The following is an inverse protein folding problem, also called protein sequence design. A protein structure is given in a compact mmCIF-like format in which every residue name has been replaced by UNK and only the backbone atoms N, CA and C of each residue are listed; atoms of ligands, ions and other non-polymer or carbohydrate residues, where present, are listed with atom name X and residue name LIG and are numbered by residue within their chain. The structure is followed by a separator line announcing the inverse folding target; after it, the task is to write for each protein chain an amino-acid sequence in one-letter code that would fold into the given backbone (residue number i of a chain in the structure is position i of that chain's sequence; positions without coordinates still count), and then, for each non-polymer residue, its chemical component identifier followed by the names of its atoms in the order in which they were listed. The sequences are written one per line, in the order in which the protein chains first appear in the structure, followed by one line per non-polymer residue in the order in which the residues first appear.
data_IF_414552235997
#
_entry.id   IF_414552235997
#
_cell.length_a   1.000
_cell.length_b   1.000
_cell.length_c   1.000
_cell.angle_alpha   90.00
_cell.angle_beta   90.00
_cell.angle_gamma   90.00
#
_symmetry.space_group_name_H-M   'P 1'
#
loop_
_entity.id
_entity.type
_entity.pdbx_description
1 polymer ?
#
# COMPACT_ATOMS: atom_id res chain seq x y z
N UNK A 1 -77.54 10.28 -39.46
CA UNK A 1 -76.84 9.53 -40.09
C UNK A 1 -75.26 9.46 -39.80
N UNK A 2 -75.09 8.52 -38.76
CA UNK A 2 -74.17 8.69 -38.07
C UNK A 2 -72.72 7.82 -39.11
N UNK A 3 -71.75 8.07 -39.33
CA UNK A 3 -69.98 7.15 -39.94
C UNK A 3 -69.38 7.85 -39.34
N UNK A 4 -68.82 7.03 -38.35
CA UNK A 4 -67.74 6.92 -37.40
C UNK A 4 -66.50 6.08 -38.11
N UNK A 5 -65.66 6.25 -38.24
CA UNK A 5 -64.12 5.73 -38.97
C UNK A 5 -63.20 5.84 -38.03
N UNK A 6 -63.28 5.70 -36.49
CA UNK A 6 -62.14 5.84 -35.38
C UNK A 6 -61.17 4.68 -35.12
N UNK A 7 -61.70 3.59 -35.83
CA UNK A 7 -60.62 2.41 -34.55
C UNK A 7 -59.51 2.26 -35.74
N UNK A 8 -59.48 1.98 -36.81
CA UNK A 8 -58.31 1.86 -37.55
C UNK A 8 -56.61 2.83 -37.44
N UNK A 9 -57.05 3.64 -37.22
CA UNK A 9 -55.88 4.59 -37.27
C UNK A 9 -55.16 4.71 -36.14
N UNK A 10 -55.88 3.83 -34.83
CA UNK A 10 -54.92 3.44 -33.60
C UNK A 10 -53.41 2.91 -33.27
N UNK A 11 -54.66 1.46 -34.40
CA UNK A 11 -53.80 -0.18 -33.91
C UNK A 11 -52.53 0.16 -35.13
N UNK A 12 -52.06 0.96 -36.27
CA UNK A 12 -51.62 1.38 -36.50
C UNK A 12 -49.97 2.39 -36.86
N UNK A 13 -50.88 3.35 -35.42
CA UNK A 13 -50.10 4.48 -34.88
C UNK A 13 -49.16 3.12 -33.65
N UNK A 14 -49.46 2.51 -32.88
CA UNK A 14 -49.05 1.83 -32.26
C UNK A 14 -47.80 1.01 -32.47
N UNK A 15 -48.29 0.51 -33.82
CA UNK A 15 -47.13 -0.56 -35.10
C UNK A 15 -46.13 0.23 -35.58
N UNK A 16 -46.19 1.98 -35.84
CA UNK A 16 -45.11 2.32 -35.54
C UNK A 16 -44.66 3.27 -34.56
N UNK A 17 -44.66 3.11 -33.57
CA UNK A 17 -44.00 3.13 -32.45
C UNK A 17 -43.25 2.37 -32.27
N UNK A 18 -44.01 1.28 -31.92
CA UNK A 18 -43.32 -0.23 -31.34
C UNK A 18 -42.09 -0.19 -32.47
N UNK A 19 -42.04 -0.21 -34.02
CA UNK A 19 -41.01 -0.61 -34.75
C UNK A 19 -39.53 0.35 -34.45
N UNK A 20 -40.37 1.97 -33.99
CA UNK A 20 -39.08 2.33 -33.55
C UNK A 20 -38.01 2.41 -32.77
N UNK A 21 -39.41 1.58 -31.36
CA UNK A 21 -38.58 1.47 -29.99
C UNK A 21 -37.53 0.13 -30.21
N UNK A 22 -37.86 -0.66 -31.53
CA UNK A 22 -37.26 -1.93 -31.35
C UNK A 22 -36.02 -1.51 -32.36
N UNK A 23 -36.24 -0.28 -33.08
CA UNK A 23 -34.61 0.13 -33.91
C UNK A 23 -34.05 0.48 -32.88
N UNK A 24 -33.89 1.52 -31.90
CA UNK A 24 -33.70 2.06 -31.03
C UNK A 24 -32.99 1.23 -29.87
N UNK A 25 -33.52 -0.20 -29.56
CA UNK A 25 -33.07 -1.25 -28.87
C UNK A 25 -32.14 -1.88 -29.39
N UNK A 26 -32.29 -2.18 -30.93
CA UNK A 26 -31.32 -2.65 -31.70
C UNK A 26 -29.51 -2.00 -31.79
N UNK A 27 -30.29 -0.58 -32.15
CA UNK A 27 -29.13 0.09 -31.84
C UNK A 27 -28.21 0.05 -31.04
N UNK A 28 -28.94 0.48 -29.51
CA UNK A 28 -28.09 0.46 -28.10
C UNK A 28 -27.66 -0.73 -27.80
N UNK A 29 -28.47 -2.02 -28.24
CA UNK A 29 -27.75 -3.44 -28.26
C UNK A 29 -26.47 -3.43 -29.01
N UNK A 30 -26.38 -3.11 -30.42
CA UNK A 30 -25.15 -3.08 -30.93
C UNK A 30 -24.16 -2.13 -30.69
N UNK A 31 -24.48 -0.48 -30.08
CA UNK A 31 -23.60 -0.16 -29.06
C UNK A 31 -22.64 -0.64 -28.15
N UNK A 32 -23.73 -1.70 -27.25
CA UNK A 32 -22.97 -2.32 -26.07
C UNK A 32 -21.84 -3.49 -26.43
N UNK A 33 -22.70 -4.29 -28.18
CA UNK A 33 -21.89 -5.22 -28.11
C UNK A 33 -20.17 -4.51 -28.50
N UNK A 34 -20.01 -3.39 -29.59
CA UNK A 34 -18.90 -3.02 -29.55
C UNK A 34 -18.42 -2.69 -28.20
N UNK A 35 -18.77 -2.30 -26.98
CA UNK A 35 -18.06 -1.79 -25.78
C UNK A 35 -17.33 -2.91 -25.11
N UNK A 36 -18.36 -4.43 -25.28
CA UNK A 36 -18.03 -5.67 -24.74
C UNK A 36 -16.95 -6.28 -25.78
N UNK A 37 -17.13 -6.09 -27.41
CA UNK A 37 -15.66 -6.69 -27.48
C UNK A 37 -14.56 -6.06 -28.02
N UNK A 38 -15.23 -4.77 -27.36
CA UNK A 38 -13.36 -3.40 -27.26
C UNK A 38 -12.77 -3.92 -25.81
N UNK A 39 -13.75 -4.61 -25.04
CA UNK A 39 -13.14 -4.81 -23.36
C UNK A 39 -12.88 -6.53 -23.84
N UNK A 40 -12.93 -6.94 -24.14
CA UNK A 40 -12.38 -8.23 -24.70
C UNK A 40 -11.51 -8.36 -25.51
N UNK A 41 -11.84 -7.40 -26.43
CA UNK A 41 -9.72 -7.30 -26.98
C UNK A 41 -8.69 -7.02 -26.25
N UNK A 42 -9.10 -5.94 -24.92
CA UNK A 42 -8.75 -5.42 -24.59
C UNK A 42 -7.46 -6.95 -23.24
N UNK A 43 -8.88 -7.55 -22.79
CA UNK A 43 -8.80 -8.44 -21.72
C UNK A 43 -7.89 -9.39 -22.19
N UNK A 44 -8.25 -9.84 -23.51
CA UNK A 44 -7.86 -11.13 -23.71
C UNK A 44 -6.41 -11.03 -24.84
N UNK A 45 -6.17 -10.13 -25.73
CA UNK A 45 -4.54 -9.54 -26.13
C UNK A 45 -3.70 -8.95 -25.39
N UNK A 46 -4.16 -8.38 -24.42
CA UNK A 46 -3.29 -7.35 -23.85
C UNK A 46 -3.18 -8.03 -22.02
N UNK A 47 -3.97 -9.49 -22.05
CA UNK A 47 -3.76 -10.07 -20.41
C UNK A 47 -2.07 -10.04 -19.72
N UNK A 48 -1.11 -10.29 -20.39
CA UNK A 48 0.28 -10.63 -20.38
C UNK A 48 0.97 -9.08 -19.96
N UNK A 49 0.67 -7.82 -20.57
CA UNK A 49 1.27 -6.92 -20.58
C UNK A 49 0.44 -6.26 -19.08
N UNK A 50 -0.75 -6.32 -19.04
CA UNK A 50 -1.55 -5.69 -17.79
C UNK A 50 -1.11 -6.23 -16.33
N UNK A 51 -1.08 -7.74 -16.29
CA UNK A 51 -0.36 -8.79 -15.59
C UNK A 51 0.94 -8.57 -15.33
N UNK A 52 2.03 -9.05 -16.22
CA UNK A 52 3.15 -8.05 -15.91
C UNK A 52 3.87 -6.42 -14.96
N UNK A 53 2.79 -5.68 -15.59
CA UNK A 53 2.11 -3.95 -14.96
C UNK A 53 1.74 -4.49 -14.06
N UNK A 54 1.16 -4.75 -13.24
CA UNK A 54 0.69 -5.25 -11.76
C UNK A 54 1.63 -6.30 -11.15
N UNK A 55 2.25 -6.92 -11.47
CA UNK A 55 3.60 -7.12 -10.96
C UNK A 55 4.57 -6.07 -10.51
N UNK A 56 4.67 -5.49 -11.43
CA UNK A 56 5.66 -4.61 -11.32
C UNK A 56 5.59 -3.59 -10.74
N UNK A 57 4.36 -3.59 -10.22
CA UNK A 57 3.48 -2.57 -9.22
C UNK A 57 3.82 -2.95 -8.08
N UNK A 58 3.71 -4.03 -7.31
CA UNK A 58 4.28 -4.65 -6.23
C UNK A 58 5.59 -4.84 -6.05
N UNK A 59 6.53 -4.92 -7.22
CA UNK A 59 8.30 -4.53 -7.08
C UNK A 59 8.18 -3.21 -7.02
N UNK A 60 8.13 -2.58 -5.49
CA UNK A 60 8.91 -1.50 -5.18
C UNK A 60 10.38 -1.46 -5.87
N UNK A 61 10.46 -0.40 -6.80
CA UNK A 61 11.68 -0.49 -7.33
C UNK A 61 12.19 0.66 -6.22
N UNK A 62 13.13 0.37 -5.23
CA UNK A 62 13.84 0.80 -4.61
C UNK A 62 15.39 1.91 -5.16
N UNK A 63 14.94 2.74 -5.74
CA UNK A 63 16.69 3.41 -6.23
C UNK A 63 17.40 2.86 -5.00
N UNK A 64 18.27 2.71 -5.09
CA UNK A 64 19.13 2.89 -4.46
C UNK A 64 20.25 3.97 -4.41
N UNK A 65 20.03 4.80 -3.59
CA UNK A 65 20.86 6.24 -3.40
C UNK A 65 22.65 5.08 -3.65
N UNK A 66 22.91 6.69 -4.69
CA UNK A 66 24.57 5.92 -5.46
C UNK A 66 25.37 6.26 -4.03
N UNK A 67 25.85 5.62 -3.68
CA UNK A 67 27.02 6.30 -2.28
C UNK A 67 27.54 7.40 -3.15
N UNK A 68 27.81 8.53 -2.50
CA UNK A 68 28.38 9.90 -2.88
C UNK A 68 29.88 9.29 -2.50
N UNK A 69 30.84 9.86 -3.58
CA UNK A 69 32.44 9.71 -3.57
C UNK A 69 33.20 10.16 -2.65
N UNK A 70 34.18 9.79 -2.28
CA UNK A 70 34.25 10.05 -0.78
C UNK A 70 35.33 11.49 -1.36
N UNK A 71 35.29 12.75 -0.70
CA UNK A 71 36.60 13.79 -1.07
C UNK A 71 37.75 13.60 -0.18
N UNK A 72 38.70 13.57 -1.13
CA UNK A 72 40.04 13.55 -0.71
C UNK A 72 40.75 14.84 -1.31
N UNK A 73 42.05 15.37 -0.26
CA UNK A 73 42.33 16.50 -0.50
C UNK A 73 43.56 16.41 -1.76
N UNK A 74 44.04 17.30 -1.78
CA UNK A 74 45.47 17.13 -2.97
C UNK A 74 46.64 16.05 -2.58
N UNK A 75 46.44 15.80 -1.11
CA UNK A 75 47.87 15.15 -0.37
C UNK A 75 47.51 13.75 -0.40
N UNK A 76 46.02 13.07 -1.19
CA UNK A 76 45.47 12.11 -0.83
C UNK A 76 44.76 11.66 0.20
N UNK A 77 44.49 13.32 1.52
CA UNK A 77 43.94 12.64 3.01
C UNK A 77 42.41 12.24 2.33
N UNK A 78 41.60 11.96 3.13
CA UNK A 78 40.11 11.60 3.26
C UNK A 78 40.07 12.58 4.06
N UNK A 79 38.89 13.76 3.47
CA UNK A 79 38.07 14.55 4.18
C UNK A 79 37.02 14.45 4.92
N UNK A 80 36.45 13.80 3.70
CA UNK A 80 34.40 13.46 3.96
C UNK A 80 34.61 12.10 3.51
N UNK A 81 33.62 11.06 4.14
CA UNK A 81 33.46 9.82 3.32
C UNK A 81 31.50 9.44 3.76
N UNK A 82 30.89 8.93 2.97
CA UNK A 82 29.64 8.57 3.30
C UNK A 82 29.88 7.62 4.28
N UNK A 83 29.14 7.05 5.48
CA UNK A 83 29.19 6.20 6.29
C UNK A 83 27.91 5.15 6.29
N UNK A 84 27.72 3.96 5.69
CA UNK A 84 26.58 3.42 5.66
C UNK A 84 25.80 2.91 6.86
N UNK A 85 24.88 3.77 7.71
CA UNK A 85 24.28 3.36 8.61
C UNK A 85 22.77 3.06 8.48
N UNK A 86 22.47 1.64 9.37
CA UNK A 86 21.69 1.31 9.56
C UNK A 86 20.70 2.00 10.96
N UNK A 87 19.19 2.16 11.15
CA UNK A 87 18.57 2.47 11.65
C UNK A 87 17.48 1.73 11.89
N UNK A 88 17.51 1.33 12.94
CA UNK A 88 16.43 -0.11 14.00
C UNK A 88 15.27 1.08 13.87
N UNK A 89 13.91 0.93 13.64
CA UNK A 89 12.89 1.34 13.91
C UNK A 89 11.73 0.05 14.42
N UNK A 90 11.52 0.42 15.69
CA UNK A 90 10.24 0.00 16.15
C UNK A 90 8.66 0.20 15.12
N UNK A 91 7.43 -0.65 14.96
CA UNK A 91 6.31 0.10 14.59
C UNK A 91 5.53 -0.45 16.25
N UNK A 92 4.78 0.91 16.90
CA UNK A 92 3.77 0.52 17.52
C UNK A 92 2.53 0.06 17.67
N UNK A 93 2.60 -0.02 16.15
CA UNK A 93 0.84 -0.78 16.12
C UNK A 93 1.39 -2.34 15.75
N UNK A 94 2.48 -2.57 16.08
CA UNK A 94 2.47 -4.27 15.97
C UNK A 94 3.24 -4.58 17.34
N UNK A 95 4.01 -3.83 18.09
CA UNK A 95 4.45 -3.98 19.15
C UNK A 95 3.30 -3.38 20.54
N UNK A 96 2.49 -4.58 21.28
CA UNK A 96 1.98 -4.54 21.82
C UNK A 96 1.75 -3.31 23.16
N UNK A 97 0.72 -2.41 23.12
CA UNK A 97 1.20 -1.56 24.20
C UNK A 97 1.64 -1.50 25.97
N UNK A 98 2.22 -2.87 26.05
CA UNK A 98 2.48 -3.83 27.36
C UNK A 98 3.58 -4.85 27.41
N UNK A 99 4.22 -4.25 25.92
CA UNK A 99 5.49 -5.80 26.06
C UNK A 99 6.29 -5.19 26.37
N UNK A 100 5.95 -4.87 28.21
CA UNK A 100 7.21 -5.30 29.03
C UNK A 100 9.10 -5.96 28.24
N UNK A 101 8.23 -7.33 28.36
CA UNK A 101 9.19 -8.31 28.47
C UNK A 101 9.77 -8.35 26.68
N UNK A 102 9.36 -7.66 25.69
CA UNK A 102 9.84 -7.63 24.63
C UNK A 102 10.77 -6.22 24.50
N UNK A 103 10.22 -4.98 24.97
CA UNK A 103 11.36 -3.82 25.30
C UNK A 103 12.78 -4.52 25.90
N UNK A 104 12.80 -5.42 27.23
CA UNK A 104 13.78 -5.94 27.76
C UNK A 104 14.28 -6.70 26.80
N UNK A 105 14.04 -7.66 26.39
CA UNK A 105 14.83 -8.25 25.39
C UNK A 105 15.30 -7.29 24.04
N UNK A 106 14.42 -6.60 23.55
CA UNK A 106 15.44 -5.66 22.40
C UNK A 106 15.99 -4.85 23.31
N UNK A 107 16.02 -4.44 24.49
CA UNK A 107 17.18 -3.58 25.38
C UNK A 107 18.41 -4.49 25.17
N UNK A 108 18.33 -5.79 26.22
CA UNK A 108 19.31 -7.09 26.33
C UNK A 108 20.38 -6.92 25.01
N UNK A 109 19.17 -7.43 23.91
CA UNK A 109 19.97 -7.94 22.26
C UNK A 109 21.01 -6.37 21.66
N UNK A 110 20.03 -5.36 21.87
CA UNK A 110 20.73 -4.27 21.58
C UNK A 110 21.78 -3.66 22.24
N UNK A 111 21.74 -3.68 23.23
CA UNK A 111 22.69 -3.19 24.65
C UNK A 111 22.42 -1.52 25.35
N UNK A 112 21.22 -0.87 24.90
CA UNK A 112 20.68 -0.01 24.96
C UNK A 112 19.44 -0.09 26.27
N UNK A 113 19.87 1.25 26.90
CA UNK A 113 19.06 1.49 28.26
C UNK A 113 18.04 1.30 28.16
N UNK A 114 17.32 0.64 29.11
CA UNK A 114 16.43 0.11 29.39
C UNK A 114 15.16 1.02 29.14
N UNK A 115 15.71 2.07 30.67
CA UNK A 115 14.90 3.24 30.88
C UNK A 115 14.40 4.21 29.60
N UNK A 116 15.72 4.54 28.95
CA UNK A 116 15.79 5.21 27.82
C UNK A 116 15.11 4.67 26.56
N UNK A 117 14.63 3.20 26.88
CA UNK A 117 13.91 2.22 25.24
C UNK A 117 12.66 2.18 25.84
N UNK A 118 11.99 2.42 26.91
CA UNK A 118 10.63 2.87 27.53
C UNK A 118 10.01 3.89 27.63
N UNK A 119 10.92 4.93 27.12
CA UNK A 119 10.46 6.48 27.07
C UNK A 119 9.86 6.73 25.61
N UNK A 120 11.12 5.89 24.91
CA UNK A 120 11.04 5.75 23.43
C UNK A 120 9.39 5.02 23.07
N UNK A 121 9.41 4.21 23.51
CA UNK A 121 7.98 3.30 23.14
C UNK A 121 6.77 4.20 23.75
N UNK A 122 6.93 4.86 24.37
CA UNK A 122 5.72 5.66 24.62
C UNK A 122 4.65 6.56 23.54
N UNK A 123 3.75 6.75 22.86
CA UNK A 123 3.32 7.31 21.92
C UNK A 123 3.74 8.44 21.98
N UNK A 124 4.70 8.98 20.98
CA UNK A 124 4.82 10.31 20.88
C UNK A 124 4.09 10.86 19.63
N UNK A 125 3.52 12.00 19.50
CA UNK A 125 2.30 12.37 18.69
C UNK A 125 3.04 14.00 18.01
N UNK A 126 3.10 13.72 16.33
CA UNK A 126 4.27 14.19 15.75
C UNK A 126 3.40 15.06 14.87
N UNK A 127 3.62 16.91 15.09
CA UNK A 127 3.02 17.80 14.65
C UNK A 127 3.39 17.75 13.07
N UNK A 128 2.36 16.98 11.83
CA UNK A 128 2.95 17.27 10.67
C UNK A 128 1.70 18.09 10.38
N UNK A 129 2.12 19.15 9.33
CA UNK A 129 1.29 20.21 8.49
C UNK A 129 -0.05 20.74 9.66
N UNK A 130 0.21 20.96 11.05
CA UNK A 130 -0.61 21.06 11.79
C UNK A 130 -1.39 20.12 12.23
N UNK A 131 -1.52 19.01 12.45
CA UNK A 131 -2.34 17.99 12.50
C UNK A 131 -1.67 17.16 13.38
N UNK A 132 -2.23 16.80 14.78
CA UNK A 132 -0.86 15.79 15.69
C UNK A 132 -1.43 14.21 14.93
N UNK A 133 -0.37 13.46 14.36
CA UNK A 133 -0.56 12.73 13.48
C UNK A 133 0.30 11.62 14.96
N UNK A 134 -0.52 10.36 14.99
CA UNK A 134 0.30 9.34 16.05
C UNK A 134 2.01 8.75 15.01
N UNK A 135 3.19 9.15 15.33
CA UNK A 135 3.72 8.53 14.67
C UNK A 135 4.18 7.29 15.04
N UNK A 136 3.62 6.08 14.75
CA UNK A 136 3.79 4.89 15.23
C UNK A 136 5.22 4.34 14.96
N UNK A 137 6.37 4.84 14.20
CA UNK A 137 7.21 4.09 14.17
C UNK A 137 8.20 4.82 15.19
N UNK A 138 9.06 4.34 15.98
CA UNK A 138 9.76 4.66 17.36
C UNK A 138 11.15 4.20 16.98
N UNK A 139 12.63 5.38 16.30
CA UNK A 139 13.67 4.85 16.76
C UNK A 139 13.80 4.12 17.90
N UNK A 140 14.79 2.95 17.64
CA UNK A 140 15.68 2.53 18.41
C UNK A 140 16.74 2.17 19.24
N UNK A 141 17.69 1.95 17.61
CA UNK A 141 19.27 2.54 17.52
C UNK A 141 19.45 2.79 16.18
N UNK A 142 20.62 3.63 16.28
CA UNK A 142 21.42 3.77 15.25
C UNK A 142 22.76 3.75 15.16
N UNK A 143 22.98 3.16 13.88
CA UNK A 143 24.68 2.10 13.43
C UNK A 143 24.66 0.79 14.32
N UNK A 144 23.18 -0.08 13.99
CA UNK A 144 23.31 -1.30 14.40
C UNK A 144 23.90 -2.32 13.76
N UNK A 145 24.87 -3.34 14.42
CA UNK A 145 26.22 -4.03 13.97
C UNK A 145 24.92 -4.95 12.84
N UNK A 146 25.50 -5.56 12.02
CA UNK A 146 25.16 -6.69 11.66
C UNK A 146 24.58 -8.40 12.57
N UNK A 147 25.45 -8.38 13.63
CA UNK A 147 25.30 -9.18 14.21
C UNK A 147 24.30 -9.09 15.61
N UNK A 148 23.87 -7.47 16.13
CA UNK A 148 23.20 -7.63 16.81
C UNK A 148 21.47 -7.63 15.99
N UNK A 149 21.87 -6.77 14.89
CA UNK A 149 20.12 -7.00 14.25
C UNK A 149 20.04 -9.04 14.01
N UNK A 150 20.75 -9.72 13.29
CA UNK A 150 21.04 -11.19 13.19
C UNK A 150 20.20 -11.68 14.33
N UNK A 151 20.95 -11.41 15.61
CA UNK A 151 20.20 -11.51 16.85
C UNK A 151 19.05 -11.59 17.28
N UNK A 152 18.68 -10.44 16.37
CA UNK A 152 17.54 -9.90 17.24
C UNK A 152 16.29 -10.16 16.16
N UNK A 153 16.68 -10.44 14.90
CA UNK A 153 15.59 -11.16 13.76
C UNK A 153 15.09 -12.68 14.19
N UNK A 154 16.62 -13.38 15.17
CA UNK A 154 16.46 -14.76 14.78
C UNK A 154 15.67 -14.77 16.63
N UNK A 155 15.77 -13.41 17.75
CA UNK A 155 14.66 -13.66 18.76
C UNK A 155 13.38 -13.44 18.13
N UNK A 156 13.20 -12.65 17.42
CA UNK A 156 11.38 -12.41 17.23
C UNK A 156 11.28 -13.52 15.92
N UNK A 157 11.71 -13.78 15.17
CA UNK A 157 11.38 -15.07 14.55
C UNK A 157 10.84 -16.48 15.74
N UNK A 158 11.58 -16.53 17.09
CA UNK A 158 11.44 -17.35 17.69
C UNK A 158 10.49 -17.09 18.74
N UNK A 159 9.60 -15.56 18.88
CA UNK A 159 8.88 -14.88 19.37
C UNK A 159 7.42 -15.45 19.48
N UNK A 160 6.48 -16.04 19.74
CA UNK A 160 5.02 -16.62 19.31
C UNK A 160 4.48 -15.38 19.72
N UNK A 161 4.41 -14.68 18.56
CA UNK A 161 3.37 -13.35 18.26
C UNK A 161 1.83 -14.26 18.23
N UNK A 162 0.84 -14.19 19.76
CA UNK A 162 -0.20 -14.60 20.29
C UNK A 162 -1.11 -13.25 19.88
N UNK A 163 -1.55 -13.59 18.20
CA UNK A 163 -2.67 -13.05 17.99
C UNK A 163 -4.07 -12.54 18.68
N UNK A 164 -4.44 -13.14 19.66
CA UNK A 164 -5.70 -13.11 20.41
C UNK A 164 -5.33 -12.28 21.92
N UNK A 165 -4.35 -11.60 21.88
CA UNK A 165 -4.38 -10.72 22.71
C UNK A 165 -5.09 -9.11 22.50
N UNK A 166 -5.44 -8.79 21.37
CA UNK A 166 -6.53 -7.92 21.19
C UNK A 166 -7.90 -7.90 21.25
N UNK A 167 -7.95 -9.04 22.25
CA UNK A 167 -9.90 -9.51 22.58
C UNK A 167 -9.93 -9.12 24.29
N UNK A 168 -8.98 -8.74 25.00
CA UNK A 168 -9.21 -7.55 25.78
C UNK A 168 -8.76 -6.67 26.17
N UNK A 169 -9.84 -5.51 25.14
CA UNK A 169 -10.23 -4.16 26.27
C UNK A 169 -10.64 -3.29 25.15
#
# INVERSE_FOLDING_TARGET
MKTTPTADKCRTVHAMQLRRMLTFAVMLLLGFLVIVGRLIYIQVFQHEDLLSKAQEKTRRTYLRETERGEILDRQGVLLASNQRVRILCANLAYIDRYNEPMAKAIAECLGVDEVSLRERLELQYVKVKGREVLDPHVRLKVKVTHEEFSRLQDYIAAYPFDPNHDQLH
#
